data_IF_937413903376
#
_entry.id   IF_937413903376
#
_cell.length_a   1.000
_cell.length_b   1.000
_cell.length_c   1.000
_cell.angle_alpha   90.00
_cell.angle_beta   90.00
_cell.angle_gamma   90.00
#
_symmetry.space_group_name_H-M   'P 1'
#
loop_
_entity.id
_entity.type
_entity.pdbx_description
1 polymer ?
#
# COMPACT_ATOMS: atom_id res chain seq x y z
N UNK A 1 -6.73 9.22 6.59
CA UNK A 1 -5.66 8.70 5.36
C UNK A 1 -5.62 7.10 5.79
N UNK A 2 -5.62 6.14 5.49
CA UNK A 2 -5.36 4.58 4.82
C UNK A 2 -4.02 4.42 5.18
N UNK A 3 -4.03 3.70 6.93
CA UNK A 3 -3.11 3.04 7.10
C UNK A 3 -2.97 1.70 6.28
N UNK A 4 -3.64 1.24 6.02
CA UNK A 4 -3.22 -0.03 4.52
C UNK A 4 -2.38 0.40 4.21
N UNK A 5 -2.23 1.34 3.36
CA UNK A 5 -1.83 1.90 1.61
C UNK A 5 -0.54 2.29 2.22
N UNK A 6 0.75 1.91 2.38
CA UNK A 6 2.13 2.23 2.52
C UNK A 6 2.36 2.58 0.88
N UNK A 7 3.60 3.99 1.62
CA UNK A 7 4.37 4.28 0.14
C UNK A 7 5.21 3.57 -0.16
N UNK A 8 5.07 3.26 -1.44
CA UNK A 8 5.82 2.12 -2.45
C UNK A 8 7.18 2.76 -3.38
N UNK A 9 7.01 3.72 -3.49
CA UNK A 9 8.37 4.69 -4.07
C UNK A 9 9.67 4.56 -3.39
N UNK A 10 11.27 4.34 -3.99
CA UNK A 10 11.87 4.47 -3.90
C UNK A 10 12.69 3.47 -3.18
N UNK A 11 12.20 2.31 -3.14
CA UNK A 11 12.83 1.12 -2.46
C UNK A 11 13.55 0.25 -2.91
N UNK A 12 14.83 0.03 -2.44
CA UNK A 12 15.70 -1.15 -1.98
C UNK A 12 15.54 -2.14 -1.15
N UNK A 13 15.47 -3.40 -1.51
CA UNK A 13 15.06 -3.57 -2.94
C UNK A 13 13.56 -3.55 -3.41
N UNK A 14 13.54 -3.23 -4.73
CA UNK A 14 11.99 -2.15 -5.05
C UNK A 14 10.92 -3.33 -4.65
N UNK A 15 9.87 -2.65 -4.51
CA UNK A 15 8.93 -2.99 -4.20
C UNK A 15 8.01 -4.27 -5.61
N UNK A 16 6.99 -4.95 -5.01
CA UNK A 16 7.17 -6.20 -5.96
C UNK A 16 5.69 -5.90 -6.74
N UNK A 17 5.17 -6.84 -7.77
CA UNK A 17 3.94 -6.48 -8.24
C UNK A 17 2.98 -6.85 -7.14
N UNK A 18 3.25 -7.54 -6.46
CA UNK A 18 2.17 -8.24 -5.49
C UNK A 18 2.25 -6.92 -4.05
N UNK A 19 2.46 -6.03 -4.03
CA UNK A 19 2.51 -5.34 -2.95
C UNK A 19 2.12 -4.32 -3.73
N UNK A 20 1.73 -3.82 -4.97
CA UNK A 20 1.41 -2.92 -5.71
C UNK A 20 -0.18 -3.53 -5.58
N UNK A 21 -0.56 -4.69 -6.03
CA UNK A 21 -1.72 -4.90 -6.02
C UNK A 21 -2.05 -4.98 -5.14
N UNK A 22 -1.68 -5.36 -3.52
CA UNK A 22 -2.03 -5.25 -2.31
C UNK A 22 -2.64 -3.99 -2.08
N UNK A 23 -1.99 -2.73 -2.22
CA UNK A 23 -2.46 -1.65 -2.20
C UNK A 23 -3.59 -0.79 -2.65
N UNK A 24 -3.83 -1.35 -4.12
CA UNK A 24 -4.58 -1.43 -5.22
C UNK A 24 -6.08 -2.39 -4.42
N UNK A 25 -5.84 -3.22 -3.79
CA UNK A 25 -7.09 -4.09 -3.35
C UNK A 25 -7.31 -3.23 -1.95
N UNK A 26 -6.80 -2.23 -1.33
CA UNK A 26 -7.17 -1.79 -0.27
C UNK A 26 -8.15 -0.44 -0.43
N UNK A 27 -7.16 0.17 -1.69
CA UNK A 27 -7.81 1.37 -2.36
C UNK A 27 -9.61 1.09 -2.61
N UNK A 28 -9.14 -0.37 -3.28
CA UNK A 28 -10.68 -0.70 -3.88
C UNK A 28 -11.73 -0.81 -2.76
N UNK A 29 -11.58 -1.25 -1.74
CA UNK A 29 -11.93 -1.65 -0.51
C UNK A 29 -12.52 -0.44 -0.16
N UNK A 30 -11.64 0.30 0.28
CA UNK A 30 -11.72 1.26 1.07
C UNK A 30 -13.05 2.48 0.83
N UNK A 31 -12.72 2.46 -0.69
CA UNK A 31 -13.49 3.37 -1.55
C UNK A 31 -14.61 2.55 -1.73
N UNK A 32 -14.97 1.94 -2.41
CA UNK A 32 -16.27 1.13 -2.26
C UNK A 32 -17.05 0.53 -1.27
N UNK A 33 -16.37 0.15 0.68
CA UNK A 33 -16.83 0.04 1.61
C UNK A 33 -16.85 -1.61 1.57
N UNK A 34 -16.70 -2.23 0.55
CA UNK A 34 -16.99 -3.71 0.15
C UNK A 34 -15.46 -4.44 0.51
N UNK A 35 -15.63 -5.13 1.76
CA UNK A 35 -14.40 -6.61 1.78
C UNK A 35 -13.94 -7.34 1.09
N UNK A 36 -15.66 -8.04 0.38
CA UNK A 36 -15.45 -9.10 -0.29
C UNK A 36 -16.29 -8.50 -1.12
N UNK A 37 -16.41 -8.59 -3.14
CA UNK A 37 -17.32 -8.29 -3.97
C UNK A 37 -18.56 -9.13 -3.65
N UNK A 38 -19.45 -8.30 -3.49
CA UNK A 38 -20.74 -9.74 -4.04
C UNK A 38 -20.64 -10.45 -5.70
N UNK A 39 -21.18 -11.24 -6.01
CA UNK A 39 -21.06 -11.73 -7.31
C UNK A 39 -21.51 -10.97 -8.85
N UNK A 40 -22.67 -10.09 -8.52
CA UNK A 40 -22.47 -9.28 -9.38
C UNK A 40 -21.81 -7.90 -9.22
N UNK A 41 -20.60 -7.65 -8.29
CA UNK A 41 -20.00 -6.88 -8.49
C UNK A 41 -18.65 -7.03 -8.50
N UNK A 42 -18.63 -8.71 -8.42
CA UNK A 42 -17.16 -9.60 -8.47
C UNK A 42 -16.20 -8.84 -9.82
N UNK A 43 -16.97 -8.91 -11.10
CA UNK A 43 -15.84 -8.14 -12.16
C UNK A 43 -15.16 -6.90 -12.14
N UNK A 44 -16.31 -5.83 -11.66
CA UNK A 44 -16.14 -4.66 -11.82
C UNK A 44 -15.17 -4.68 -10.51
N UNK A 45 -15.01 -4.63 -9.21
CA UNK A 45 -13.91 -5.08 -8.49
C UNK A 45 -12.75 -5.85 -8.65
N UNK A 46 -12.84 -6.74 -9.32
CA UNK A 46 -11.42 -7.41 -9.99
C UNK A 46 -11.12 -6.30 -11.03
N UNK A 47 -11.48 -5.72 -11.99
CA UNK A 47 -11.37 -4.85 -12.92
C UNK A 47 -10.76 -3.51 -12.05
N UNK A 48 -11.18 -3.21 -11.45
CA UNK A 48 -10.40 -1.82 -10.62
C UNK A 48 -9.48 -2.38 -9.99
N UNK A 49 -8.99 -3.22 -9.27
CA UNK A 49 -7.66 -3.54 -8.59
C UNK A 49 -7.02 -3.84 -9.57
N UNK A 50 -7.28 -4.73 -11.32
CA UNK A 50 -5.99 -4.75 -11.74
C UNK A 50 -5.96 -3.27 -12.69
N UNK A 51 -6.96 -2.48 -12.93
CA UNK A 51 -6.50 -0.99 -13.70
C UNK A 51 -5.60 0.10 -12.83
N UNK A 52 -5.90 -0.09 -11.21
CA UNK A 52 -5.30 0.54 -10.68
C UNK A 52 -3.74 0.24 -10.38
N UNK A 53 -3.96 -0.81 -10.45
CA UNK A 53 -2.34 -1.39 -10.01
C UNK A 53 -1.71 -1.46 -10.95
N UNK A 54 -1.95 -1.27 -12.51
CA UNK A 54 -1.35 -0.60 -13.87
C UNK A 54 -1.13 0.36 -13.56
N UNK A 55 -1.92 1.58 -13.62
CA UNK A 55 -1.62 2.88 -13.62
C UNK A 55 -0.32 3.30 -11.78
N UNK A 56 -0.77 2.42 -11.15
CA UNK A 56 0.57 2.77 -10.01
C UNK A 56 1.61 2.09 -10.40
N UNK A 57 1.66 1.05 -11.37
CA UNK A 57 3.03 0.66 -11.44
C UNK A 57 3.54 1.32 -12.77
N UNK A 58 3.02 1.97 -13.21
CA UNK A 58 3.73 3.07 -14.39
C UNK A 58 3.69 4.16 -13.94
N UNK A 59 3.16 4.66 -12.54
CA UNK A 59 3.43 5.87 -11.56
C UNK A 59 5.21 5.83 -11.20
N UNK A 60 5.00 4.83 -10.46
CA UNK A 60 6.26 4.24 -9.47
C UNK A 60 7.49 4.43 -10.37
N UNK A 61 6.85 3.60 -12.10
CA UNK A 61 8.34 3.68 -12.80
C UNK A 61 8.71 5.05 -13.38
N UNK A 62 7.82 5.94 -13.25
CA UNK A 62 8.04 6.77 -14.11
C UNK A 62 8.76 8.55 -12.77
N UNK A 63 8.44 7.77 -12.11
CA UNK A 63 8.92 8.92 -10.98
C UNK A 63 10.37 8.84 -10.68
N UNK A 64 11.02 10.14 -10.61
CA UNK A 64 12.36 10.38 -10.28
C UNK A 64 13.01 10.96 -9.33
N UNK A 65 13.79 10.77 -9.02
CA UNK A 65 14.18 11.44 -7.38
C UNK A 65 16.03 11.22 -7.28
N UNK A 66 16.32 12.15 -6.38
CA UNK A 66 18.26 11.99 -6.20
C UNK A 66 18.17 11.64 -5.04
N UNK A 67 17.18 11.23 -3.99
CA UNK A 67 16.87 10.83 -2.81
C UNK A 67 17.48 9.01 -2.57
N UNK A 68 18.11 9.17 -1.45
CA UNK A 68 18.68 7.15 -1.85
C UNK A 68 17.51 6.59 -1.28
N UNK A 69 17.39 5.13 -1.86
CA UNK A 69 16.40 4.35 -1.67
C UNK A 69 16.00 4.48 0.01
N UNK A 70 15.03 4.01 -0.10
CA UNK A 70 14.31 3.28 1.10
C UNK A 70 15.05 2.05 1.52
N UNK A 71 15.54 1.67 2.74
CA UNK A 71 15.93 0.63 3.41
C UNK A 71 14.47 -0.21 3.88
N UNK A 72 14.15 -1.10 3.63
CA UNK A 72 12.89 -1.90 4.00
C UNK A 72 12.81 -2.60 5.52
N UNK A 73 14.02 -3.02 5.66
CA UNK A 73 14.05 -3.61 7.19
C UNK A 73 13.99 -2.19 8.13
N UNK A 74 14.58 -0.80 7.60
CA UNK A 74 14.46 0.44 8.74
C UNK A 74 13.49 0.95 8.51
N UNK A 75 12.77 0.97 7.28
CA UNK A 75 11.08 1.43 7.30
C UNK A 75 10.40 0.44 8.37
N UNK A 76 10.51 -0.62 8.03
CA UNK A 76 9.29 -1.78 8.89
C UNK A 76 9.79 -1.50 10.48
N UNK A 77 10.85 -1.27 10.90
CA UNK A 77 11.77 -1.06 11.63
C UNK A 77 10.92 0.05 12.55
N UNK A 78 10.70 1.31 12.01
CA UNK A 78 10.72 2.66 12.35
C UNK A 78 8.78 2.39 12.23
N UNK A 79 8.20 1.61 11.53
CA UNK A 79 6.46 1.40 11.54
C UNK A 79 6.16 0.82 13.04
N UNK A 80 7.13 -0.47 12.78
CA UNK A 80 6.87 -1.01 14.57
C UNK A 80 7.15 -0.47 15.90
N UNK A 81 8.08 0.75 15.96
CA UNK A 81 8.39 1.89 16.79
C UNK A 81 7.52 2.74 17.23
N UNK A 82 6.61 2.88 16.27
CA UNK A 82 6.02 4.17 15.67
C UNK A 82 4.07 3.73 16.33
N UNK A 83 3.96 2.07 15.72
CA UNK A 83 2.92 1.18 16.60
C UNK A 83 3.36 1.12 17.99
N UNK A 84 4.19 0.56 18.17
CA UNK A 84 4.73 0.33 19.91
C UNK A 84 4.48 1.43 20.82
N UNK A 85 4.73 2.90 19.96
CA UNK A 85 4.77 4.10 21.08
C UNK A 85 3.11 4.53 20.98
N UNK A 86 2.50 4.45 19.70
CA UNK A 86 0.58 5.07 19.68
C UNK A 86 0.57 3.35 21.19
N UNK A 87 0.64 2.40 21.07
CA UNK A 87 -0.16 1.32 22.16
C UNK A 87 0.42 1.51 23.38
N UNK A 88 1.75 1.93 23.70
CA UNK A 88 1.81 1.90 24.91
C UNK A 88 1.37 2.51 26.34
N UNK A 89 1.43 1.70 26.88
CA UNK A 89 -0.03 2.12 28.11
C UNK A 89 1.09 3.32 28.93
N UNK A 90 0.30 4.57 28.54
CA UNK A 90 1.16 5.66 28.86
C UNK A 90 0.77 5.74 30.45
N UNK A 91 0.83 5.50 30.87
CA UNK A 91 0.61 5.59 31.29
C UNK A 91 -0.42 5.51 31.60
N UNK A 92 0.24 5.17 31.43
CA UNK A 92 -0.93 5.47 31.14
C UNK A 92 -0.95 4.89 31.00
#
# INVERSE_FOLDING_TARGET
MCRNIKILFNFEPPVTEEEIRAASLQFVRKVSGFNKPSKANEAAFLAAIEEIAAISRTLLNSLETNAPPRNRAEEAAKARARGAQRFSPVNG
#
